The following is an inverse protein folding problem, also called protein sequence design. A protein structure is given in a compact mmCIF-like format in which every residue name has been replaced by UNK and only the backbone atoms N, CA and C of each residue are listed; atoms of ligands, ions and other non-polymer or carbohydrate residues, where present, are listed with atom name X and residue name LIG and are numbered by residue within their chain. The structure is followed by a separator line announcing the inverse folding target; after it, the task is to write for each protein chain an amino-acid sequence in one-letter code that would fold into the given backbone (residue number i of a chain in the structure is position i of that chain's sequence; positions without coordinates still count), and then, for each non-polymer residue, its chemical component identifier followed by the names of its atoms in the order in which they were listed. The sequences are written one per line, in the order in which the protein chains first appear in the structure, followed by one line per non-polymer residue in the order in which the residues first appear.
data_IF_263361662352
#
_entry.id   IF_263361662352
#
_cell.length_a   1.000
_cell.length_b   1.000
_cell.length_c   1.000
_cell.angle_alpha   90.00
_cell.angle_beta   90.00
_cell.angle_gamma   90.00
#
_symmetry.space_group_name_H-M   'P 1'
#
loop_
_entity.id
_entity.type
_entity.pdbx_description
1 polymer ?
#
# COMPACT_ATOMS: atom_id res chain seq x y z
N UNK A 1 4.32 -14.59 25.94
CA UNK A 1 4.91 -15.66 25.31
C UNK A 1 5.04 -13.61 24.27
N UNK A 2 6.20 -13.43 24.24
CA UNK A 2 6.40 -11.90 23.73
C UNK A 2 6.30 -12.16 22.15
N UNK A 3 5.62 -11.74 21.95
CA UNK A 3 5.49 -11.57 20.33
C UNK A 3 6.60 -10.50 19.62
N UNK A 4 7.76 -10.94 19.32
CA UNK A 4 8.57 -10.09 18.48
C UNK A 4 8.06 -9.62 17.19
N UNK A 5 7.45 -8.26 17.10
CA UNK A 5 7.12 -7.56 15.83
C UNK A 5 8.00 -7.56 15.51
N UNK A 6 8.35 -8.47 14.11
CA UNK A 6 9.21 -8.40 12.90
C UNK A 6 9.25 -7.42 12.06
N UNK A 7 10.04 -6.03 12.42
CA UNK A 7 9.85 -4.74 11.83
C UNK A 7 10.94 -5.13 10.54
N UNK A 8 10.26 -4.79 9.23
CA UNK A 8 10.80 -4.96 7.86
C UNK A 8 12.35 -3.62 7.77
N UNK A 9 11.92 -2.83 8.66
CA UNK A 9 13.06 -1.31 8.60
C UNK A 9 13.54 -1.15 10.15
N UNK A 10 14.60 -0.59 10.06
CA UNK A 10 15.06 -0.01 11.45
C UNK A 10 14.43 1.05 11.58
N UNK A 11 14.51 1.55 13.10
CA UNK A 11 14.17 2.95 13.59
C UNK A 11 14.97 3.68 12.39
N UNK A 12 16.18 3.60 11.83
CA UNK A 12 17.16 4.75 11.66
C UNK A 12 16.81 4.59 9.87
N UNK A 13 16.72 3.90 9.41
CA UNK A 13 15.94 3.54 7.84
C UNK A 13 14.64 4.83 8.19
N UNK A 14 14.06 4.42 8.66
CA UNK A 14 12.17 5.47 8.77
C UNK A 14 12.21 6.87 9.10
N UNK A 15 13.58 7.03 10.23
CA UNK A 15 13.49 8.22 10.66
C UNK A 15 14.36 8.81 9.51
N UNK A 16 15.02 8.76 8.67
CA UNK A 16 16.09 8.83 7.58
C UNK A 16 14.44 9.05 6.22
N UNK A 17 14.02 8.54 6.00
CA UNK A 17 12.90 8.54 5.18
C UNK A 17 11.72 9.67 5.47
N UNK A 18 11.67 9.87 7.21
CA UNK A 18 10.17 10.61 7.21
C UNK A 18 10.85 12.51 7.72
N UNK A 19 12.31 12.14 7.63
CA UNK A 19 13.20 13.72 7.42
C UNK A 19 13.25 14.10 6.14
N UNK A 20 13.53 13.55 4.95
CA UNK A 20 13.43 13.57 3.40
C UNK A 20 11.73 13.82 3.32
N UNK A 21 10.95 13.03 4.06
CA UNK A 21 9.24 13.65 3.79
C UNK A 21 8.94 14.98 4.16
N UNK A 22 9.21 15.08 5.69
CA UNK A 22 8.96 16.39 5.87
C UNK A 22 9.53 17.76 5.37
N UNK A 23 10.75 17.58 4.92
CA UNK A 23 11.77 18.47 4.31
C UNK A 23 10.93 19.03 2.26
N UNK A 24 11.26 18.05 1.84
CA UNK A 24 11.02 17.71 0.22
C UNK A 24 8.83 17.38 -0.19
N UNK A 25 8.42 17.34 1.19
CA UNK A 25 6.78 16.76 0.74
C UNK A 25 6.98 15.59 0.22
N UNK A 26 8.04 14.87 0.17
CA UNK A 26 7.92 13.41 -0.82
C UNK A 26 9.30 12.43 -0.84
N UNK A 27 9.59 11.44 -0.86
CA UNK A 27 10.67 10.74 -0.66
C UNK A 27 10.36 8.84 -1.59
N UNK A 28 11.82 9.01 -1.99
CA UNK A 28 11.69 7.43 -2.94
C UNK A 28 12.54 7.01 -1.72
N UNK A 29 11.64 5.41 -1.93
CA UNK A 29 12.41 4.57 -1.18
C UNK A 29 12.29 3.45 -2.15
N UNK A 30 13.60 3.00 -2.48
CA UNK A 30 14.14 1.46 -3.39
C UNK A 30 13.82 0.78 -2.53
N UNK A 31 12.76 -0.61 -3.02
CA UNK A 31 13.29 -1.60 -2.54
C UNK A 31 11.81 -1.66 -1.55
N UNK A 32 10.93 -0.77 -1.06
CA UNK A 32 9.95 -1.12 -0.05
C UNK A 32 9.33 -1.99 0.23
N UNK A 33 9.01 -2.80 -0.52
CA UNK A 33 8.54 -3.88 -0.56
C UNK A 33 9.23 -5.69 -0.93
N UNK A 34 9.53 -5.98 0.19
CA UNK A 34 10.85 -7.01 -0.07
C UNK A 34 10.41 -7.87 -0.96
N UNK A 35 11.53 -8.12 -1.96
CA UNK A 35 11.38 -9.39 -3.33
C UNK A 35 10.09 -10.64 -2.78
N UNK A 36 10.15 -11.12 -1.84
CA UNK A 36 9.44 -12.16 -1.19
C UNK A 36 8.05 -11.74 -1.31
N UNK A 37 7.80 -10.74 -0.43
CA UNK A 37 6.26 -10.09 -0.40
C UNK A 37 6.11 -9.52 -2.21
N UNK A 38 6.40 -9.07 -2.54
CA UNK A 38 6.26 -8.55 -3.60
C UNK A 38 5.78 -9.92 -4.25
N UNK A 39 6.30 -10.91 -4.45
CA UNK A 39 6.09 -12.03 -5.24
C UNK A 39 4.62 -12.74 -4.63
N UNK A 40 4.28 -12.24 -3.88
CA UNK A 40 3.47 -12.60 -3.09
C UNK A 40 2.05 -11.87 -3.34
N UNK A 41 2.32 -10.47 -3.47
CA UNK A 41 1.45 -9.83 -3.78
C UNK A 41 0.72 -10.01 -5.32
N UNK A 42 1.96 -10.39 -5.99
CA UNK A 42 2.40 -10.12 -7.60
C UNK A 42 1.09 -11.59 -7.88
N UNK A 43 1.02 -12.51 -7.18
CA UNK A 43 0.53 -13.70 -7.53
C UNK A 43 -0.54 -13.64 -6.84
N UNK A 44 -0.93 -12.80 -5.99
CA UNK A 44 -2.37 -12.63 -5.27
C UNK A 44 -3.79 -11.35 -6.76
N UNK A 45 -2.80 -10.94 -7.36
CA UNK A 45 -3.40 -9.83 -8.44
C UNK A 45 -3.38 -10.85 -9.56
N UNK A 46 -2.12 -11.64 -9.64
CA UNK A 46 -2.68 -12.24 -11.02
C UNK A 46 -4.32 -13.39 -10.60
N UNK A 47 -4.26 -13.94 -9.60
CA UNK A 47 -5.80 -14.36 -9.40
C UNK A 47 -6.63 -13.60 -9.56
N UNK A 48 -6.84 -12.79 -9.12
CA UNK A 48 -7.79 -11.59 -8.97
C UNK A 48 -8.27 -11.13 -10.32
N UNK A 49 -7.46 -10.91 -11.35
CA UNK A 49 -7.19 -10.88 -13.35
C UNK A 49 -8.35 -12.24 -13.94
N UNK A 50 -7.17 -12.83 -13.33
CA UNK A 50 -7.99 -14.96 -13.51
C UNK A 50 -9.17 -14.61 -13.68
N UNK A 51 -9.88 -14.18 -12.51
CA UNK A 51 -11.30 -14.14 -11.86
C UNK A 51 -12.40 -12.88 -12.10
N UNK A 52 -11.65 -12.06 -12.74
CA UNK A 52 -12.48 -11.00 -13.71
C UNK A 52 -12.81 -9.92 -12.22
N UNK A 53 -12.04 -9.76 -11.23
CA UNK A 53 -12.64 -9.20 -10.08
C UNK A 53 -12.29 -7.38 -10.33
N UNK A 54 -11.53 -7.06 -11.31
CA UNK A 54 -11.08 -6.01 -11.53
C UNK A 54 -12.50 -4.79 -12.12
N UNK A 55 -12.43 -3.90 -11.96
CA UNK A 55 -13.78 -3.25 -12.63
C UNK A 55 -12.89 -1.90 -13.11
N UNK A 56 -13.42 -1.21 -13.75
CA UNK A 56 -13.12 0.41 -14.71
C UNK A 56 -12.69 1.40 -13.52
N UNK A 57 -11.94 2.10 -13.52
CA UNK A 57 -11.94 3.19 -12.65
C UNK A 57 -12.85 4.35 -12.80
N UNK A 58 -13.70 4.87 -12.31
CA UNK A 58 -14.58 5.99 -11.73
C UNK A 58 -13.85 6.95 -11.49
N UNK A 59 -14.32 8.35 -11.83
CA UNK A 59 -13.43 9.86 -11.23
C UNK A 59 -14.73 10.09 -11.10
N UNK A 60 -14.37 11.00 -9.62
CA UNK A 60 -15.41 11.45 -8.90
C UNK A 60 -16.21 10.82 -7.62
N UNK A 61 -16.43 12.03 -6.62
CA UNK A 61 -17.14 11.27 -5.14
C UNK A 61 -18.52 10.98 -5.51
N UNK A 62 -19.11 10.17 -4.31
CA UNK A 62 -19.94 8.69 -4.61
C UNK A 62 -21.22 9.77 -6.05
N UNK A 63 -22.25 11.02 -5.41
CA UNK A 63 -23.00 11.21 -6.80
C UNK A 63 -22.64 11.65 -7.73
N UNK A 64 -21.29 11.89 -8.07
CA UNK A 64 -20.69 12.56 -9.29
C UNK A 64 -19.90 11.20 -9.89
N UNK A 65 -19.62 9.82 -9.50
CA UNK A 65 -19.10 8.83 -9.84
C UNK A 65 -19.10 8.74 -11.66
N UNK A 66 -18.40 8.93 -12.22
CA UNK A 66 -18.31 9.11 -13.24
C UNK A 66 -17.23 8.11 -14.30
N UNK A 67 -17.26 6.96 -15.14
CA UNK A 67 -16.48 6.09 -16.18
C UNK A 67 -15.72 7.24 -17.27
N UNK A 68 -14.72 8.31 -16.91
CA UNK A 68 -13.95 8.97 -17.97
C UNK A 68 -12.73 8.45 -18.40
N UNK A 69 -12.73 7.70 -19.50
CA UNK A 69 -11.55 6.77 -19.92
C UNK A 69 -10.64 7.99 -20.38
N UNK A 70 -11.19 8.93 -20.93
CA UNK A 70 -10.23 10.08 -21.26
C UNK A 70 -9.12 10.88 -20.22
N UNK A 71 -9.69 10.66 -18.81
CA UNK A 71 -9.16 10.67 -17.52
C UNK A 71 -8.46 9.74 -17.25
N UNK A 72 -8.59 8.43 -16.79
CA UNK A 72 -8.17 7.34 -16.44
C UNK A 72 -8.72 5.76 -17.62
N UNK A 73 -7.82 5.30 -17.72
CA UNK A 73 -8.40 4.19 -18.76
C UNK A 73 -8.01 2.76 -17.53
N UNK A 74 -7.30 3.08 -16.60
CA UNK A 74 -7.35 1.62 -15.99
C UNK A 74 -8.16 0.58 -15.10
N UNK A 75 -8.61 -0.83 -14.73
CA UNK A 75 -9.12 -1.37 -14.28
C UNK A 75 -8.09 -1.01 -12.30
N UNK A 76 -9.32 -1.05 -11.73
CA UNK A 76 -8.63 -1.09 -10.19
C UNK A 76 -9.60 -2.09 -9.41
N UNK A 77 -8.84 -3.21 -8.14
CA UNK A 77 -9.67 -3.64 -7.32
C UNK A 77 -9.56 -3.10 -5.99
N UNK A 78 -10.56 -2.81 -5.28
CA UNK A 78 -10.29 -2.32 -3.60
C UNK A 78 -9.87 -3.01 -2.70
N UNK A 79 -8.78 -3.47 -2.25
CA UNK A 79 -8.15 -4.02 -0.81
C UNK A 79 -9.08 -3.74 -0.17
N UNK A 80 -9.53 -4.89 0.62
CA UNK A 80 -9.99 -5.50 1.62
C UNK A 80 -9.35 -6.44 2.99
N UNK A 81 -8.75 -5.82 3.91
CA UNK A 81 -7.62 -6.52 5.24
C UNK A 81 -8.82 -7.87 5.50
N UNK A 82 -10.30 -7.85 5.65
CA UNK A 82 -10.79 -9.21 5.75
C UNK A 82 -11.13 -10.16 4.87
N UNK A 83 -11.10 -9.94 3.54
CA UNK A 83 -11.26 -10.53 2.45
C UNK A 83 -9.79 -11.11 1.44
N UNK A 84 -8.69 -10.40 1.68
CA UNK A 84 -7.66 -10.49 0.97
C UNK A 84 -6.43 -11.12 1.97
N UNK A 85 -6.35 -11.91 2.81
CA UNK A 85 -5.60 -12.40 3.72
C UNK A 85 -4.02 -13.28 3.49
N UNK A 86 -4.53 -13.11 1.94
CA UNK A 86 -2.89 -13.94 0.85
C UNK A 86 -2.12 -13.15 1.14
N UNK A 87 -2.21 -11.53 1.12
CA UNK A 87 -1.23 -10.08 0.94
C UNK A 87 -1.64 -9.61 2.46
N UNK A 88 -1.62 -10.59 3.55
CA UNK A 88 -1.90 -9.56 5.03
C UNK A 88 -0.49 -8.97 5.40
N UNK A 89 0.64 -9.33 5.21
CA UNK A 89 1.80 -8.67 5.31
C UNK A 89 2.24 -7.62 4.84
N UNK A 90 1.28 -7.42 3.76
CA UNK A 90 1.27 -6.17 2.82
C UNK A 90 0.47 -5.03 3.73
N UNK A 91 -0.53 -6.04 4.33
CA UNK A 91 -1.49 -4.95 5.33
C UNK A 91 -0.44 -4.44 6.45
N UNK A 92 0.52 -5.32 7.12
CA UNK A 92 1.13 -5.02 8.24
C UNK A 92 2.02 -4.45 7.81
N UNK A 93 2.67 -3.93 6.51
CA UNK A 93 3.63 -2.93 6.46
C UNK A 93 3.13 -1.65 6.36
N UNK A 94 1.98 -1.43 5.57
CA UNK A 94 1.42 -0.02 5.50
C UNK A 94 0.73 0.44 6.98
N UNK A 95 0.25 -0.59 7.83
CA UNK A 95 0.31 -0.13 9.34
C UNK A 95 1.37 0.52 10.20
N UNK A 96 2.65 -0.22 9.90
CA UNK A 96 3.74 -0.22 10.71
C UNK A 96 4.07 1.42 9.52
N UNK A 97 4.00 1.57 8.68
CA UNK A 97 4.26 2.56 7.66
C UNK A 97 3.42 4.10 8.22
N UNK A 98 2.09 3.82 8.82
CA UNK A 98 1.25 5.00 9.01
C UNK A 98 1.71 4.94 10.59
N UNK A 99 1.90 3.94 11.12
CA UNK A 99 2.72 4.18 12.78
C UNK A 99 3.54 4.51 12.84
N UNK A 100 4.87 4.68 11.96
CA UNK A 100 5.66 5.67 12.18
C UNK A 100 5.86 7.56 11.50
N UNK A 101 4.32 7.27 10.45
CA UNK A 101 4.23 8.90 10.40
C UNK A 101 3.61 9.65 11.24
N UNK A 102 3.07 8.88 12.17
CA UNK A 102 2.00 9.32 13.14
C UNK A 102 3.44 9.59 14.39
N UNK A 103 3.87 8.95 14.41
CA UNK A 103 4.89 8.79 15.68
C UNK A 103 5.72 9.83 15.37
N UNK A 104 6.80 10.42 14.36
CA UNK A 104 7.34 11.08 14.07
C UNK A 104 7.07 12.46 13.80
N UNK A 105 6.06 12.43 12.42
CA UNK A 105 4.97 13.35 11.67
C UNK A 105 4.03 14.17 12.46
N UNK A 106 3.43 13.98 13.42
CA UNK A 106 2.27 13.88 14.15
C UNK A 106 1.47 14.19 12.76
N UNK A 107 1.06 13.36 12.12
CA UNK A 107 -0.14 13.08 11.24
C UNK A 107 -1.40 12.36 11.81
#
# INVERSE_FOLDING_TARGET
MSTQETTIYSSEQWSNWLDQLANKNYVFVDNFIPDQLYQQVQSHFQQLLEESEFSKAAIGTDQQRQIESSVRGDFIYWLDKQSDDEIINLFDLFDETLLNLRQQLFL
#
